data_IF_449591617802
#
_entry.id   IF_449591617802
#
_cell.length_a   1.000
_cell.length_b   1.000
_cell.length_c   1.000
_cell.angle_alpha   90.00
_cell.angle_beta   90.00
_cell.angle_gamma   90.00
#
_symmetry.space_group_name_H-M   'P 1'
#
loop_
_entity.id
_entity.type
_entity.pdbx_description
1 polymer ?
#
# COMPACT_ATOMS: atom_id res chain seq x y z
N UNK A 1 -6.60 4.65 -11.28
CA UNK A 1 -6.62 6.18 -12.08
C UNK A 1 -7.92 5.40 -13.49
N UNK A 2 -7.91 4.43 -14.09
CA UNK A 2 -8.47 3.75 -14.96
C UNK A 2 -9.63 3.46 -14.32
N UNK A 3 -10.41 3.42 -13.12
CA UNK A 3 -10.78 3.29 -12.40
C UNK A 3 -12.04 4.62 -12.13
N UNK A 4 -11.57 5.75 -11.94
CA UNK A 4 -11.85 6.74 -11.13
C UNK A 4 -11.81 7.38 -13.00
N UNK A 5 -11.49 7.43 -14.15
CA UNK A 5 -11.86 7.35 -15.44
C UNK A 5 -13.14 7.19 -16.01
N UNK A 6 -13.32 5.63 -16.01
CA UNK A 6 -14.64 5.04 -15.76
C UNK A 6 -15.63 5.33 -14.90
N UNK A 7 -15.51 5.54 -13.78
CA UNK A 7 -16.39 6.11 -12.84
C UNK A 7 -16.90 7.34 -13.01
N UNK A 8 -16.25 8.65 -13.47
CA UNK A 8 -16.77 9.55 -14.42
C UNK A 8 -17.01 10.19 -15.72
N UNK A 9 -16.83 8.65 -16.38
CA UNK A 9 -17.19 8.64 -17.58
C UNK A 9 -18.86 8.00 -17.39
N UNK A 10 -19.04 6.83 -16.73
CA UNK A 10 -20.41 6.33 -16.15
C UNK A 10 -21.41 7.54 -15.43
N UNK A 11 -21.22 8.00 -14.39
CA UNK A 11 -21.64 8.94 -13.38
C UNK A 11 -21.89 10.17 -13.62
N UNK A 12 -20.75 10.92 -14.68
CA UNK A 12 -20.90 12.27 -15.12
C UNK A 12 -19.95 12.56 -16.54
N UNK A 13 -20.90 11.92 -17.84
CA UNK A 13 -20.35 12.06 -18.81
C UNK A 13 -20.40 13.74 -19.49
N UNK A 14 -21.10 14.48 -18.77
CA UNK A 14 -21.19 15.63 -19.37
C UNK A 14 -19.78 16.43 -19.01
N UNK A 15 -18.81 15.80 -17.95
CA UNK A 15 -17.64 16.46 -17.53
C UNK A 15 -16.41 16.11 -17.91
N UNK A 16 -15.83 17.04 -19.13
CA UNK A 16 -14.29 17.34 -19.47
C UNK A 16 -13.10 16.70 -18.68
N UNK A 17 -12.80 15.08 -18.35
CA UNK A 17 -12.09 14.73 -17.21
C UNK A 17 -10.65 14.48 -18.18
N UNK A 18 -10.06 15.20 -17.61
CA UNK A 18 -8.19 14.68 -18.46
C UNK A 18 -7.66 14.08 -17.62
N UNK A 19 -7.05 13.05 -18.00
CA UNK A 19 -6.41 11.73 -17.41
C UNK A 19 -4.45 12.42 -17.92
N UNK A 20 -4.06 13.21 -16.68
CA UNK A 20 -2.45 13.70 -16.70
C UNK A 20 -1.64 12.79 -15.93
N UNK A 21 -1.60 11.99 -17.27
CA UNK A 21 -0.44 10.93 -17.21
C UNK A 21 0.61 10.67 -18.06
N UNK A 22 1.75 9.48 -17.95
CA UNK A 22 2.55 9.41 -19.00
C UNK A 22 4.32 9.99 -18.75
N UNK A 23 4.87 10.03 -19.95
CA UNK A 23 6.22 10.21 -19.82
C UNK A 23 5.95 11.61 -21.09
N UNK A 24 7.51 12.62 -20.88
CA UNK A 24 7.33 13.95 -20.90
C UNK A 24 6.84 14.34 -22.39
N UNK A 25 6.64 13.61 -23.24
CA UNK A 25 5.57 13.90 -24.42
C UNK A 25 4.80 13.84 -24.42
N UNK A 26 3.86 12.55 -23.97
CA UNK A 26 2.70 12.33 -23.38
C UNK A 26 1.84 14.07 -22.71
N UNK A 27 2.68 14.13 -22.13
CA UNK A 27 1.97 15.52 -21.18
C UNK A 27 2.19 16.70 -21.85
N UNK A 28 3.61 17.05 -22.19
CA UNK A 28 3.63 17.83 -23.37
C UNK A 28 2.62 18.11 -24.37
N UNK A 29 2.14 17.12 -25.06
CA UNK A 29 1.02 16.91 -25.48
C UNK A 29 -0.43 17.44 -25.18
N UNK A 30 -0.99 16.85 -23.59
CA UNK A 30 -1.74 17.41 -22.85
C UNK A 30 -1.45 18.77 -22.45
N UNK A 31 -0.55 19.33 -22.03
CA UNK A 31 -0.45 20.71 -21.97
C UNK A 31 -0.89 21.59 -23.40
N UNK A 32 -0.53 21.08 -24.34
CA UNK A 32 -0.50 22.31 -25.59
C UNK A 32 -1.92 21.92 -26.36
N UNK A 33 -2.81 20.57 -25.93
CA UNK A 33 -3.96 20.76 -26.37
C UNK A 33 -5.13 20.68 -25.87
N UNK A 34 -5.19 19.87 -24.70
CA UNK A 34 -6.28 19.88 -23.90
C UNK A 34 -6.27 20.71 -22.30
N UNK A 35 -4.93 21.56 -22.31
CA UNK A 35 -5.48 22.32 -20.91
C UNK A 35 -5.98 23.75 -21.50
N UNK A 36 -5.82 24.94 -22.52
CA UNK A 36 -6.54 26.26 -22.32
C UNK A 36 -6.95 25.99 -23.86
N UNK A 37 -8.09 26.46 -24.15
CA UNK A 37 -8.44 27.49 -25.32
C UNK A 37 -7.64 28.36 -26.05
N UNK A 38 -7.48 27.71 -27.38
CA UNK A 38 -6.57 29.06 -28.24
C UNK A 38 -7.12 30.06 -28.56
N UNK A 39 -6.52 31.10 -27.75
CA UNK A 39 -6.58 32.75 -27.76
C UNK A 39 -7.02 33.21 -26.63
N UNK A 40 -7.35 32.09 -25.19
CA UNK A 40 -8.00 32.61 -23.98
C UNK A 40 -7.34 31.86 -22.69
N UNK A 41 -6.69 32.46 -21.81
CA UNK A 41 -6.57 31.51 -20.53
C UNK A 41 -7.20 30.62 -19.76
N UNK A 42 -8.31 30.37 -20.86
CA UNK A 42 -9.27 29.93 -20.09
C UNK A 42 -9.43 28.44 -19.96
N UNK A 43 -9.45 27.51 -18.71
CA UNK A 43 -9.13 25.88 -19.30
C UNK A 43 -10.24 25.15 -19.68
N UNK A 44 -9.87 24.25 -20.66
CA UNK A 44 -10.69 23.30 -21.22
C UNK A 44 -11.41 21.96 -20.26
N UNK A 45 -10.42 21.69 -19.60
CA UNK A 45 -11.52 20.42 -18.82
C UNK A 45 -11.64 21.14 -17.44
N UNK A 46 -12.65 20.59 -16.97
CA UNK A 46 -14.07 20.15 -15.16
C UNK A 46 -12.75 19.90 -14.51
N UNK A 47 -11.96 18.27 -15.00
CA UNK A 47 -11.49 17.29 -13.67
C UNK A 47 -9.86 17.07 -14.45
N UNK A 48 -8.92 17.49 -13.51
CA UNK A 48 -7.77 16.87 -13.45
C UNK A 48 -7.27 15.43 -13.15
N UNK A 49 -6.78 14.20 -13.18
CA UNK A 49 -6.46 13.38 -13.09
C UNK A 49 -5.22 12.68 -13.03
N UNK A 50 -4.31 12.93 -11.84
CA UNK A 50 -3.07 12.49 -11.84
C UNK A 50 -2.47 11.78 -10.47
N UNK A 51 -1.45 11.51 -10.84
CA UNK A 51 -0.94 10.62 -10.33
C UNK A 51 0.10 11.50 -8.87
N UNK A 52 0.64 10.99 -7.89
CA UNK A 52 1.29 11.37 -6.63
C UNK A 52 2.79 11.64 -7.20
N UNK A 53 3.56 10.84 -8.03
CA UNK A 53 4.64 11.18 -8.76
C UNK A 53 4.66 11.76 -9.50
N UNK A 54 3.49 12.28 -10.40
CA UNK A 54 3.40 13.01 -11.79
C UNK A 54 3.51 14.67 -10.91
N UNK A 55 2.60 14.39 -10.08
CA UNK A 55 2.04 15.73 -9.21
C UNK A 55 3.34 16.53 -8.94
N UNK A 56 4.47 15.46 -8.37
CA UNK A 56 5.72 16.45 -7.52
C UNK A 56 6.46 16.95 -8.85
N UNK A 57 7.17 16.05 -9.76
CA UNK A 57 7.57 16.31 -11.17
C UNK A 57 7.07 17.68 -12.07
N UNK A 58 5.71 18.05 -12.05
CA UNK A 58 5.17 18.94 -12.55
C UNK A 58 4.69 19.97 -11.78
N UNK A 59 4.91 20.23 -10.48
CA UNK A 59 4.84 20.91 -9.56
C UNK A 59 4.34 22.51 -10.13
N UNK A 60 5.40 23.04 -10.64
CA UNK A 60 5.53 24.09 -11.49
C UNK A 60 4.64 24.51 -12.05
N UNK A 61 4.63 23.96 -12.86
CA UNK A 61 3.09 24.23 -13.85
C UNK A 61 1.45 23.78 -12.92
N UNK A 62 1.52 22.75 -12.59
CA UNK A 62 0.18 22.17 -11.78
C UNK A 62 0.15 23.60 -10.71
N UNK A 63 1.11 24.11 -10.02
CA UNK A 63 0.49 25.68 -9.23
C UNK A 63 0.50 26.31 -9.46
N UNK A 64 0.43 26.68 -11.26
CA UNK A 64 0.16 27.91 -11.66
C UNK A 64 -2.02 28.09 -11.99
N UNK A 65 -2.27 27.18 -11.76
CA UNK A 65 -3.41 27.10 -11.61
C UNK A 65 -4.21 27.50 -10.01
N UNK A 66 -5.25 28.39 -10.24
CA UNK A 66 -5.71 28.26 -9.09
C UNK A 66 -7.22 27.18 -8.82
N UNK A 67 -6.63 26.42 -8.21
CA UNK A 67 -8.06 24.42 -7.89
C UNK A 67 -9.08 25.31 -7.55
N UNK A 68 -10.47 25.26 -8.07
CA UNK A 68 -11.89 24.92 -6.96
C UNK A 68 -11.85 23.98 -5.81
N UNK A 69 -11.55 22.80 -6.32
CA UNK A 69 -11.38 21.40 -5.47
C UNK A 69 -10.22 20.82 -5.66
N UNK A 70 -9.46 20.39 -4.27
CA UNK A 70 -8.48 19.20 -4.52
C UNK A 70 -8.78 17.98 -3.76
N UNK A 71 -9.21 17.07 -4.96
CA UNK A 71 -9.45 15.57 -4.14
C UNK A 71 -8.40 14.70 -4.03
N UNK A 72 -7.73 14.19 -2.53
CA UNK A 72 -6.90 13.45 -2.48
C UNK A 72 -7.42 11.69 -2.11
N UNK A 73 -7.27 10.85 -2.80
CA UNK A 73 -7.27 9.40 -2.66
C UNK A 73 -6.26 8.40 -2.20
N UNK A 74 -6.82 7.96 -0.89
CA UNK A 74 -5.92 6.94 -0.02
C UNK A 74 -5.07 7.98 0.53
N UNK A 75 -5.92 8.89 1.27
CA UNK A 75 -5.34 10.55 2.26
C UNK A 75 -3.88 10.03 3.10
N UNK A 76 -4.24 8.61 3.17
CA UNK A 76 -2.98 7.79 4.58
C UNK A 76 -1.23 8.59 4.36
N UNK A 77 -1.76 8.83 2.65
CA UNK A 77 -0.34 9.16 1.93
C UNK A 77 0.28 10.27 2.81
N UNK A 78 -0.87 11.59 2.95
CA UNK A 78 -0.10 13.01 3.71
C UNK A 78 0.17 12.38 5.20
N UNK A 79 0.27 11.60 5.78
CA UNK A 79 0.44 11.49 7.26
C UNK A 79 1.81 11.55 7.89
N UNK A 80 2.52 12.57 7.24
CA UNK A 80 3.53 12.82 7.29
C UNK A 80 3.88 14.34 7.14
N UNK A 81 3.82 15.80 7.62
CA UNK A 81 3.83 16.62 7.34
C UNK A 81 5.30 16.80 6.44
N UNK A 82 6.34 16.57 7.06
CA UNK A 82 7.67 16.61 6.25
C UNK A 82 7.58 15.98 5.37
N UNK A 83 6.77 15.51 4.52
CA UNK A 83 6.86 14.64 3.37
C UNK A 83 7.28 15.88 2.01
N UNK A 84 7.55 15.53 1.29
CA UNK A 84 7.57 16.56 -0.09
C UNK A 84 6.12 16.75 -0.50
N UNK A 85 5.36 15.80 -0.73
CA UNK A 85 4.22 15.43 -0.81
C UNK A 85 3.36 16.69 0.01
N UNK A 86 3.25 16.42 0.89
CA UNK A 86 2.31 17.30 1.91
C UNK A 86 3.18 18.73 2.04
N UNK A 87 4.02 19.18 1.57
CA UNK A 87 4.64 20.32 1.91
C UNK A 87 3.93 20.96 -0.01
N UNK A 88 4.03 20.37 -1.12
CA UNK A 88 4.14 20.58 -2.22
C UNK A 88 2.01 21.03 -1.87
N UNK A 89 1.51 20.07 -1.96
CA UNK A 89 0.19 19.78 -1.71
C UNK A 89 -0.31 20.95 -1.05
N UNK A 90 0.35 21.70 0.14
CA UNK A 90 -0.65 22.46 0.54
C UNK A 90 -0.43 23.88 0.22
N UNK A 91 1.08 24.08 -0.62
CA UNK A 91 1.38 24.87 -1.75
C UNK A 91 0.70 25.20 -2.46
N UNK A 92 -0.60 24.98 -2.63
CA UNK A 92 -1.49 24.84 -3.66
C UNK A 92 -3.01 25.97 -3.65
N UNK A 93 -2.70 26.65 -4.31
CA UNK A 93 -4.01 27.92 -4.48
C UNK A 93 -5.29 26.57 -4.09
N UNK A 94 -6.16 26.42 -3.38
CA UNK A 94 -7.71 25.48 -3.12
C UNK A 94 -8.77 26.10 -2.62
N UNK A 95 -9.46 26.16 -3.22
CA UNK A 95 -10.86 26.52 -2.20
C UNK A 95 -11.52 25.11 -1.40
N UNK A 96 -11.51 24.21 -1.99
CA UNK A 96 -11.81 23.16 -0.90
C UNK A 96 -10.96 22.12 -1.05
N UNK A 97 -10.57 21.23 0.09
CA UNK A 97 -9.93 20.29 0.14
C UNK A 97 -10.77 19.08 0.46
N UNK A 98 -10.66 18.20 -0.22
CA UNK A 98 -11.71 16.34 -0.05
C UNK A 98 -10.61 15.84 0.07
N UNK A 99 -10.28 15.02 1.85
CA UNK A 99 -9.69 13.65 1.43
C UNK A 99 -10.60 12.15 1.49
N UNK A 100 -10.34 11.63 1.26
CA UNK A 100 -10.94 9.98 0.69
C UNK A 100 -10.03 9.38 0.77
N UNK A 101 -10.11 8.18 2.17
CA UNK A 101 -9.04 7.33 2.85
C UNK A 101 -9.79 6.14 3.58
N UNK A 102 -9.73 5.06 3.43
CA UNK A 102 -10.44 3.50 3.55
C UNK A 102 -9.89 3.72 5.31
N UNK A 103 -9.07 4.12 5.99
CA UNK A 103 -8.48 3.69 6.65
C UNK A 103 -7.99 5.30 7.47
N UNK A 104 -9.28 5.56 8.27
CA UNK A 104 -9.46 7.49 8.81
C UNK A 104 -8.82 7.60 10.21
N UNK A 105 -8.41 6.47 10.60
CA UNK A 105 -7.68 6.65 11.65
C UNK A 105 -6.42 6.07 12.14
N UNK A 106 -5.26 6.48 11.67
CA UNK A 106 -4.37 5.51 11.63
C UNK A 106 -3.25 6.11 13.06
N UNK A 107 -2.40 4.97 13.60
CA UNK A 107 -2.06 5.25 15.21
C UNK A 107 -1.56 6.31 16.07
N UNK A 108 -0.92 7.57 15.55
CA UNK A 108 -0.66 8.29 15.93
C UNK A 108 -1.59 9.74 15.94
N UNK A 109 -1.64 10.48 16.88
CA UNK A 109 -2.01 11.81 16.92
C UNK A 109 -1.45 12.69 16.07
N UNK A 110 0.05 12.39 16.19
CA UNK A 110 0.74 13.08 14.87
C UNK A 110 0.11 13.22 13.37
N UNK A 111 -0.19 11.84 13.05
CA UNK A 111 -0.98 11.53 11.61
C UNK A 111 -1.74 11.89 11.80
N UNK A 112 -2.83 12.11 12.40
CA UNK A 112 -4.38 13.02 12.52
C UNK A 112 -3.96 14.62 12.39
N UNK A 113 -3.33 14.91 13.50
CA UNK A 113 -3.01 16.23 13.38
C UNK A 113 -2.88 16.94 11.83
N UNK A 114 -1.59 16.14 11.15
CA UNK A 114 -1.17 16.17 9.89
C UNK A 114 -2.28 15.88 8.50
N UNK A 115 -3.13 15.25 8.79
CA UNK A 115 -4.79 15.44 7.94
C UNK A 115 -5.54 16.22 8.27
N UNK A 116 -5.79 16.41 9.43
CA UNK A 116 -6.40 18.11 9.85
C UNK A 116 -6.15 19.26 9.76
N UNK A 117 -4.91 19.18 9.49
CA UNK A 117 -3.81 20.44 9.32
C UNK A 117 -3.71 20.80 8.35
N UNK A 118 -3.75 19.66 7.10
CA UNK A 118 -3.95 19.74 5.84
C UNK A 118 -5.17 20.32 5.40
N UNK A 119 -6.69 19.84 5.40
CA UNK A 119 -7.65 20.35 5.32
C UNK A 119 -8.25 21.63 5.92
N UNK A 120 -7.63 22.47 7.13
CA UNK A 120 -8.15 23.41 7.87
C UNK A 120 -6.60 24.02 8.84
N UNK A 121 -5.51 24.38 7.74
CA UNK A 121 -4.22 25.03 7.96
C UNK A 121 -4.61 25.83 9.36
N UNK A 122 -5.62 26.92 9.11
CA UNK A 122 -5.77 28.08 10.09
C UNK A 122 -6.34 27.63 11.19
N UNK A 123 -6.69 26.28 10.94
CA UNK A 123 -7.65 26.46 12.90
C UNK A 123 -6.93 25.45 13.41
N UNK A 124 -6.04 24.48 12.78
CA UNK A 124 -4.91 23.45 13.22
C UNK A 124 -3.42 23.90 13.01
N UNK A 125 -3.44 25.15 13.03
CA UNK A 125 -1.89 25.52 12.67
C UNK A 125 -0.29 25.16 13.66
N UNK A 126 -0.70 24.77 14.96
CA UNK A 126 0.49 24.15 15.23
C UNK A 126 0.44 22.76 15.96
N UNK A 127 1.52 22.12 15.90
CA UNK A 127 1.39 20.73 16.09
C UNK A 127 1.38 20.53 18.00
N UNK A 128 2.16 21.42 18.23
CA UNK A 128 2.81 21.45 19.87
C UNK A 128 1.20 22.24 20.93
N UNK A 129 0.53 23.36 20.12
CA UNK A 129 -1.05 23.22 20.67
C UNK A 129 -1.95 22.14 20.49
N UNK A 130 -1.80 21.57 19.47
CA UNK A 130 -2.61 20.71 19.44
C UNK A 130 -2.45 19.36 20.10
N UNK A 131 -1.15 18.94 20.33
CA UNK A 131 -0.39 17.82 21.83
C UNK A 131 -0.67 18.52 22.65
N UNK A 132 -0.35 19.72 23.47
CA UNK A 132 -0.99 20.03 24.44
C UNK A 132 -2.37 19.68 25.02
N UNK A 133 -3.34 20.27 23.88
CA UNK A 133 -4.68 20.08 24.17
C UNK A 133 -5.32 18.57 23.76
N UNK A 134 -4.66 17.48 22.94
CA UNK A 134 -5.31 16.61 22.76
C UNK A 134 -4.24 15.55 23.45
N UNK A 135 -3.02 15.37 23.68
CA UNK A 135 -1.45 14.82 24.02
C UNK A 135 -1.92 14.06 25.13
N UNK A 136 -2.28 14.52 26.45
CA UNK A 136 -2.05 14.77 27.87
C UNK A 136 -3.68 13.48 28.22
N UNK A 137 -3.69 12.21 27.52
CA UNK A 137 -4.34 11.00 27.86
C UNK A 137 -4.24 9.95 28.46
N UNK A 138 -2.93 10.46 29.24
CA UNK A 138 -1.98 9.81 30.08
C UNK A 138 -2.75 9.24 31.56
N UNK A 139 -3.94 9.54 31.78
CA UNK A 139 -4.73 8.62 33.02
C UNK A 139 -5.38 8.07 32.67
N UNK A 140 -5.29 6.77 31.76
CA UNK A 140 -5.61 5.58 31.55
C UNK A 140 -7.15 5.53 30.68
N UNK A 141 -7.86 6.36 30.10
CA UNK A 141 -9.08 6.67 29.44
C UNK A 141 -8.46 6.94 28.28
N UNK A 142 -8.42 6.03 26.93
CA UNK A 142 -7.98 6.57 25.82
C UNK A 142 -9.15 7.54 24.94
N UNK A 143 -9.88 8.89 26.00
CA UNK A 143 -10.83 8.82 25.49
C UNK A 143 -10.82 10.45 24.94
N UNK A 144 -10.53 9.87 23.20
CA UNK A 144 -10.27 11.12 22.26
C UNK A 144 -12.14 11.37 21.76
N UNK A 145 -12.95 11.21 22.91
CA UNK A 145 -14.62 11.43 22.48
C UNK A 145 -14.42 13.01 22.17
N UNK A 146 -13.84 14.09 23.01
CA UNK A 146 -13.63 15.52 22.35
C UNK A 146 -12.91 15.61 21.52
N UNK A 147 -12.16 15.03 20.77
CA UNK A 147 -11.54 15.12 19.42
C UNK A 147 -12.58 14.70 18.65
N UNK A 148 -13.10 13.25 18.49
CA UNK A 148 -14.09 12.64 17.86
C UNK A 148 -15.58 13.77 17.61
N UNK A 149 -16.05 14.31 18.65
CA UNK A 149 -16.97 14.79 18.66
C UNK A 149 -16.82 16.91 17.62
N UNK A 150 -15.31 17.09 18.01
CA UNK A 150 -15.00 18.00 16.98
C UNK A 150 -14.66 17.49 15.43
N UNK A 151 -14.80 16.37 15.34
CA UNK A 151 -14.23 15.86 13.91
C UNK A 151 -15.24 15.49 13.50
N UNK A 152 -16.56 14.94 13.87
CA UNK A 152 -17.74 14.71 13.58
C UNK A 152 -18.15 15.25 12.18
N UNK A 153 -18.25 16.89 12.28
CA UNK A 153 -19.05 17.42 10.58
C UNK A 153 -18.38 17.77 9.70
N UNK A 154 -16.79 17.34 10.10
CA UNK A 154 -15.59 17.11 9.08
C UNK A 154 -15.21 15.60 8.50
N UNK A 155 -15.40 14.49 9.49
CA UNK A 155 -15.07 13.12 9.03
C UNK A 155 -16.49 12.60 8.86
N UNK A 156 -16.54 11.88 7.42
CA UNK A 156 -18.02 10.98 7.39
C UNK A 156 -17.54 9.84 7.43
N UNK A 157 -17.26 8.84 8.35
CA UNK A 157 -17.16 7.15 8.40
C UNK A 157 -18.16 6.36 8.78
N UNK A 158 -18.71 5.55 7.63
CA UNK A 158 -19.20 4.64 7.42
C UNK A 158 -18.81 2.97 7.41
N UNK A 159 -19.38 2.32 8.36
CA UNK A 159 -18.89 0.93 8.33
C UNK A 159 -19.71 -0.11 7.34
N UNK A 160 -19.32 -0.78 6.96
CA UNK A 160 -19.58 -1.63 5.69
C UNK A 160 -21.06 -2.51 6.52
N UNK A 161 -21.25 -2.51 7.31
CA UNK A 161 -22.10 -3.21 8.33
C UNK A 161 -23.52 -2.36 8.33
N UNK A 162 -23.14 -1.05 8.08
CA UNK A 162 -24.35 0.12 8.48
C UNK A 162 -24.89 0.44 7.14
N UNK A 163 -24.15 0.16 5.66
CA UNK A 163 -24.36 0.55 4.42
C UNK A 163 -24.71 -0.81 3.31
N UNK A 164 -24.34 -2.25 3.93
CA UNK A 164 -24.49 -2.97 2.97
C UNK A 164 -24.95 -4.32 3.46
N UNK A 165 -26.23 -4.80 3.97
CA UNK A 165 -26.24 -6.02 4.29
C UNK A 165 -26.88 -7.41 3.53
N UNK A 166 -26.10 -7.04 2.66
CA UNK A 166 -26.41 -8.37 1.59
C UNK A 166 -24.60 -8.75 1.40
N UNK A 167 -23.72 -7.96 2.24
CA UNK A 167 -22.23 -9.04 1.76
C UNK A 167 -22.11 -10.06 3.11
N UNK A 168 -21.52 -11.45 2.82
CA UNK A 168 -21.47 -12.23 3.94
C UNK A 168 -20.49 -11.75 5.04
N UNK A 169 -20.48 -12.16 6.21
CA UNK A 169 -19.77 -12.04 7.50
C UNK A 169 -18.39 -11.96 7.28
N UNK A 170 -17.10 -11.39 7.57
CA UNK A 170 -15.75 -11.62 6.70
C UNK A 170 -15.22 -12.11 8.15
N UNK A 171 -14.81 -13.85 7.76
CA UNK A 171 -14.41 -14.54 8.66
C UNK A 171 -13.03 -14.33 8.55
N UNK A 172 -12.36 -14.53 9.78
CA UNK A 172 -10.78 -14.47 10.18
C UNK A 172 -10.38 -15.21 10.85
N UNK A 173 -9.55 -16.39 10.09
CA UNK A 173 -8.58 -17.36 10.83
C UNK A 173 -7.28 -17.55 11.04
N UNK A 174 -6.92 -17.37 12.53
CA UNK A 174 -5.17 -17.23 12.48
C UNK A 174 -4.97 -18.96 12.36
N UNK A 175 -3.58 -19.39 11.08
CA UNK A 175 -3.35 -20.43 11.06
C UNK A 175 -2.04 -20.77 11.73
N UNK A 176 -2.06 -21.47 12.55
CA UNK A 176 -0.65 -21.57 13.33
C UNK A 176 0.77 -22.87 12.40
N UNK A 177 1.90 -22.55 11.94
CA UNK A 177 2.34 -23.32 11.29
C UNK A 177 3.39 -23.58 11.85
N UNK A 178 4.10 -24.86 11.49
CA UNK A 178 5.00 -25.38 12.19
C UNK A 178 6.12 -24.95 11.09
N UNK A 179 7.44 -24.86 11.49
CA UNK A 179 8.68 -24.93 10.78
C UNK A 179 8.76 -26.31 9.95
N UNK A 180 10.04 -26.89 8.73
CA UNK A 180 9.90 -27.40 8.19
C UNK A 180 11.70 -28.02 9.20
N UNK A 181 12.04 -29.06 9.22
CA UNK A 181 13.65 -28.91 9.40
C UNK A 181 14.40 -28.05 9.06
N UNK A 182 14.42 -27.94 7.63
CA UNK A 182 15.37 -26.82 6.87
C UNK A 182 15.28 -25.70 7.79
N UNK A 183 14.05 -25.22 7.53
CA UNK A 183 13.79 -23.63 8.00
C UNK A 183 14.28 -23.63 9.85
N UNK A 184 13.83 -24.56 10.66
CA UNK A 184 14.19 -24.79 11.96
C UNK A 184 16.03 -24.76 11.90
N UNK A 185 16.83 -25.37 11.08
CA UNK A 185 18.06 -25.42 11.08
C UNK A 185 18.83 -23.96 10.59
N UNK A 186 18.30 -23.56 9.43
CA UNK A 186 18.51 -21.86 9.44
C UNK A 186 18.06 -20.71 9.84
N UNK A 187 17.00 -20.90 11.41
CA UNK A 187 16.44 -20.02 12.11
C UNK A 187 17.51 -20.27 13.09
N UNK A 188 17.98 -21.28 13.74
CA UNK A 188 18.93 -21.60 14.62
C UNK A 188 20.20 -21.31 14.17
N UNK A 189 20.45 -21.26 12.76
CA UNK A 189 21.74 -20.82 12.37
C UNK A 189 21.90 -18.89 12.19
N UNK A 190 21.35 -18.34 12.02
CA UNK A 190 20.25 -16.83 12.12
C UNK A 190 20.59 -16.68 13.58
N UNK A 191 19.20 -16.95 14.26
CA UNK A 191 19.82 -16.60 15.83
C UNK A 191 21.12 -16.98 16.36
N UNK A 192 22.14 -17.97 16.57
CA UNK A 192 23.48 -18.26 16.70
C UNK A 192 24.26 -17.14 16.28
N UNK A 193 23.96 -16.44 14.89
CA UNK A 193 25.32 -15.70 14.18
C UNK A 193 26.09 -16.49 13.71
N UNK A 194 25.72 -17.92 13.46
CA UNK A 194 27.06 -18.69 12.29
C UNK A 194 26.97 -18.15 10.73
N UNK A 195 27.31 -17.03 10.63
CA UNK A 195 27.64 -16.54 9.39
C UNK A 195 28.51 -17.34 8.75
N UNK A 196 29.34 -18.12 9.12
CA UNK A 196 30.33 -19.18 8.34
C UNK A 196 29.20 -20.24 7.73
N UNK A 197 28.32 -20.72 8.51
CA UNK A 197 27.55 -21.85 7.84
C UNK A 197 26.47 -20.86 6.77
N UNK A 198 26.11 -20.19 7.19
CA UNK A 198 25.25 -19.29 6.48
C UNK A 198 25.95 -18.73 4.92
N UNK A 199 26.96 -18.25 4.96
CA UNK A 199 28.01 -17.98 3.84
C UNK A 199 28.30 -19.12 2.89
N UNK A 200 28.68 -20.10 3.23
CA UNK A 200 29.16 -21.23 2.87
C UNK A 200 28.88 -22.11 1.78
N UNK A 201 29.38 -21.13 0.21
CA UNK A 201 28.89 -21.18 -1.25
C UNK A 201 28.27 -20.00 -1.39
N UNK A 202 28.05 -19.24 -1.11
CA UNK A 202 27.56 -17.43 -1.56
C UNK A 202 28.96 -17.03 -1.62
N UNK A 203 29.13 -16.48 -2.68
CA UNK A 203 29.87 -15.40 -3.08
C UNK A 203 29.20 -13.90 -2.70
N UNK A 204 29.59 -13.74 -1.78
CA UNK A 204 28.35 -12.61 -0.89
C UNK A 204 28.89 -11.89 -0.01
N UNK A 205 28.70 -10.52 0.61
CA UNK A 205 29.21 -9.59 1.92
C UNK A 205 28.24 -10.25 3.05
N UNK A 206 28.89 -10.81 4.24
CA UNK A 206 28.82 -10.86 5.02
C UNK A 206 27.37 -9.85 6.14
N UNK A 207 27.90 -8.35 5.42
CA UNK A 207 26.68 -7.48 5.93
C UNK A 207 24.66 -8.00 5.88
N UNK A 208 25.11 -8.92 4.65
CA UNK A 208 23.68 -8.65 4.32
C UNK A 208 22.50 -9.34 5.56
N UNK A 209 23.61 -10.30 6.48
CA UNK A 209 22.57 -10.77 8.15
C UNK A 209 23.22 -9.75 8.92
N UNK A 210 22.75 -8.04 8.61
CA UNK A 210 23.08 -7.23 9.90
C UNK A 210 21.77 -7.24 10.37
N UNK A 211 20.61 -6.84 9.60
CA UNK A 211 18.97 -7.24 10.02
C UNK A 211 18.74 -8.57 10.67
N UNK A 212 18.96 -9.13 11.41
CA UNK A 212 18.31 -10.61 11.83
C UNK A 212 17.20 -11.07 11.75
N UNK A 213 16.43 -9.91 12.19
CA UNK A 213 14.95 -9.50 11.84
C UNK A 213 14.31 -9.62 10.24
N UNK A 214 14.91 -9.24 9.74
CA UNK A 214 14.78 -9.30 8.33
C UNK A 214 15.27 -10.66 7.45
N UNK A 215 16.06 -11.38 8.05
CA UNK A 215 16.28 -12.81 8.01
C UNK A 215 15.52 -13.70 8.33
N UNK A 216 15.25 -13.49 9.77
CA UNK A 216 14.34 -14.34 10.64
C UNK A 216 12.78 -14.24 9.28
N UNK A 217 12.76 -12.98 9.56
CA UNK A 217 11.12 -12.75 8.62
C UNK A 217 11.32 -14.27 7.10
N UNK A 218 12.09 -13.56 6.58
CA UNK A 218 12.86 -14.32 5.34
C UNK A 218 12.91 -15.93 5.37
N UNK A 219 13.29 -16.70 6.71
CA UNK A 219 13.42 -17.92 7.14
C UNK A 219 11.95 -18.58 7.30
N UNK A 220 10.60 -17.47 7.59
CA UNK A 220 9.77 -18.64 8.10
C UNK A 220 8.71 -18.35 6.67
N UNK A 221 8.82 -17.60 6.22
CA UNK A 221 8.31 -17.72 4.54
C UNK A 221 8.31 -18.68 3.95
N UNK A 222 10.23 -18.73 3.52
CA UNK A 222 10.30 -20.00 2.86
C UNK A 222 12.10 -20.00 3.05
N UNK A 223 12.47 -20.76 2.93
CA UNK A 223 13.85 -21.65 3.28
C UNK A 223 14.58 -20.75 2.07
N UNK A 224 14.28 -20.93 0.86
CA UNK A 224 15.23 -20.42 -0.11
C UNK A 224 15.55 -19.11 -0.52
N UNK A 225 14.56 -18.35 0.10
CA UNK A 225 14.68 -17.11 0.41
C UNK A 225 16.11 -16.70 1.07
N UNK A 226 16.52 -17.05 1.84
CA UNK A 226 17.82 -17.31 2.46
C UNK A 226 18.99 -18.16 1.53
N UNK A 227 18.56 -19.16 1.37
CA UNK A 227 19.56 -20.03 0.43
C UNK A 227 19.23 -21.12 0.00
N UNK A 228 19.65 -21.11 -1.56
CA UNK A 228 19.24 -22.65 -2.17
C UNK A 228 19.41 -23.70 -1.47
N UNK A 229 18.03 -24.32 -1.68
CA UNK A 229 18.37 -26.14 -0.42
C UNK A 229 18.75 -26.75 -0.88
N UNK A 230 20.09 -27.13 -0.55
CA UNK A 230 21.11 -28.47 -1.16
C UNK A 230 20.53 -29.63 -0.69
N UNK A 231 19.68 -30.26 0.59
CA UNK A 231 19.21 -30.83 0.83
C UNK A 231 18.24 -31.48 0.58
N UNK A 232 17.42 -30.48 -0.33
CA UNK A 232 16.11 -30.86 -1.10
C UNK A 232 16.64 -31.23 -2.53
N UNK A 233 17.64 -31.39 -2.88
CA UNK A 233 17.81 -31.44 -4.71
C UNK A 233 17.50 -32.69 -4.99
N UNK A 234 17.45 -33.61 -4.19
CA UNK A 234 17.01 -34.92 -4.99
C UNK A 234 15.76 -34.99 -4.99
N UNK A 235 14.94 -34.30 -4.09
CA UNK A 235 13.52 -34.28 -4.91
C UNK A 235 13.25 -33.68 -6.12
N UNK A 236 11.52 -34.19 -6.08
CA UNK A 236 10.91 -33.42 -7.47
C UNK A 236 10.72 -31.82 -7.50
N UNK A 237 11.00 -31.07 -8.55
CA UNK A 237 10.64 -29.34 -8.27
C UNK A 237 9.60 -28.93 -7.60
N UNK A 238 8.73 -29.90 -7.18
CA UNK A 238 7.31 -29.24 -6.68
C UNK A 238 7.64 -29.69 -5.57
N UNK A 239 7.90 -31.20 -4.79
CA UNK A 239 8.19 -31.34 -3.69
C UNK A 239 9.41 -30.49 -2.75
N UNK A 240 10.06 -30.19 -3.57
CA UNK A 240 11.28 -29.43 -2.79
C UNK A 240 10.93 -27.73 -2.95
N UNK A 241 9.57 -27.42 -3.14
CA UNK A 241 9.25 -25.81 -3.34
C UNK A 241 8.31 -26.40 -2.06
N UNK A 242 7.36 -27.14 -2.25
CA UNK A 242 6.45 -27.39 -1.19
C UNK A 242 6.93 -27.54 0.48
N UNK A 243 8.07 -28.41 0.42
CA UNK A 243 9.08 -28.85 1.97
C UNK A 243 9.98 -27.84 1.74
N UNK A 244 10.48 -27.10 1.57
CA UNK A 244 11.13 -25.87 1.78
C UNK A 244 10.28 -24.46 2.73
N UNK A 245 9.21 -24.90 2.69
CA UNK A 245 8.13 -23.97 3.88
C UNK A 245 7.13 -24.62 4.56
N UNK A 246 7.04 -24.58 6.11
CA UNK A 246 5.86 -25.49 6.39
C UNK A 246 4.36 -24.21 6.11
N UNK A 247 4.63 -23.23 5.82
CA UNK A 247 3.94 -22.43 5.30
C UNK A 247 3.01 -23.18 3.46
N UNK A 248 3.83 -23.57 3.06
CA UNK A 248 3.43 -23.88 2.10
C UNK A 248 3.16 -25.48 1.97
N UNK A 249 3.36 -25.74 2.74
CA UNK A 249 2.70 -27.46 3.01
C UNK A 249 1.27 -27.09 3.02
N UNK A 250 1.05 -25.83 4.28
CA UNK A 250 -0.43 -25.95 4.04
C UNK A 250 -1.36 -25.08 3.25
N UNK A 251 -0.59 -24.61 2.69
CA UNK A 251 -1.68 -23.47 1.73
C UNK A 251 -1.54 -24.68 0.33
N UNK A 252 -0.65 -25.68 0.01
CA UNK A 252 -0.87 -26.74 -1.00
C UNK A 252 -2.32 -27.20 -0.47
N UNK A 253 -2.12 -27.90 0.67
CA UNK A 253 -3.28 -28.62 0.87
C UNK A 253 -4.36 -27.62 0.77
N UNK A 254 -4.90 -26.78 1.32
CA UNK A 254 -5.70 -25.17 1.16
C UNK A 254 -5.92 -25.00 0.24
N UNK A 255 -5.35 -25.06 -0.97
CA UNK A 255 -5.91 -24.71 -2.11
C UNK A 255 -6.60 -25.88 -3.45
N UNK A 256 -5.69 -26.72 -2.99
CA UNK A 256 -6.06 -28.11 -3.71
C UNK A 256 -8.04 -28.47 -3.18
N UNK A 257 -8.19 -28.13 -1.68
CA UNK A 257 -9.51 -28.25 -1.72
C UNK A 257 -10.17 -26.96 -2.15
N UNK A 258 -9.97 -25.47 -1.93
CA UNK A 258 -10.57 -24.66 -2.25
C UNK A 258 -10.94 -24.89 -3.84
N UNK A 259 -10.04 -25.28 -4.39
CA UNK A 259 -10.16 -25.30 -6.68
C UNK A 259 -11.40 -26.44 -6.32
N UNK A 260 -11.43 -27.41 -5.66
CA UNK A 260 -12.15 -28.84 -5.60
C UNK A 260 -13.64 -27.73 -5.23
N UNK A 261 -13.91 -27.10 -4.69
CA UNK A 261 -14.95 -26.41 -3.98
C UNK A 261 -15.57 -25.13 -4.73
N UNK A 262 -14.50 -24.78 -5.78
CA UNK A 262 -14.73 -23.76 -6.79
C UNK A 262 -14.54 -22.33 -6.23
N UNK A 263 -13.72 -21.98 -5.14
CA UNK A 263 -13.76 -20.90 -4.87
C UNK A 263 -12.31 -19.80 -5.14
N UNK A 264 -12.19 -18.56 -5.41
CA UNK A 264 -11.01 -17.91 -6.07
C UNK A 264 -10.23 -17.31 -4.59
N UNK A 265 -8.51 -17.45 -5.01
CA UNK A 265 -7.97 -16.56 -3.59
C UNK A 265 -7.02 -16.06 -3.88
N UNK A 266 -6.66 -14.87 -3.24
CA UNK A 266 -5.80 -13.65 -3.38
C UNK A 266 -4.73 -13.93 -2.17
N UNK A 267 -3.39 -13.75 -2.74
CA UNK A 267 -2.56 -14.28 -1.84
C UNK A 267 -1.76 -13.06 -1.44
N UNK A 268 -1.50 -12.34 -0.24
CA UNK A 268 -0.62 -11.23 -0.42
C UNK A 268 0.61 -11.84 0.19
N UNK A 269 1.93 -11.24 -0.09
CA UNK A 269 3.14 -10.99 0.61
C UNK A 269 4.01 -10.11 0.54
N UNK A 270 4.55 -9.49 1.54
CA UNK A 270 5.44 -8.51 1.65
C UNK A 270 6.50 -8.86 0.78
N UNK A 271 7.41 -9.28 0.48
CA UNK A 271 8.45 -9.60 -0.07
C UNK A 271 8.36 -10.06 -1.60
N UNK A 272 8.56 -9.48 -2.90
CA UNK A 272 8.39 -10.01 -4.40
C UNK A 272 9.02 -11.15 -4.15
N UNK A 273 9.95 -11.51 -4.06
CA UNK A 273 11.02 -12.95 -4.28
C UNK A 273 10.29 -13.99 -3.49
N UNK A 274 9.37 -13.63 -2.84
CA UNK A 274 8.02 -14.82 -2.17
C UNK A 274 7.08 -14.21 -3.23
N UNK A 275 6.96 -13.92 -4.09
CA UNK A 275 5.64 -14.01 -5.11
C UNK A 275 6.66 -14.86 -6.39
N UNK A 276 7.89 -14.92 -6.11
CA UNK A 276 8.70 -15.67 -7.77
C UNK A 276 8.25 -16.70 -7.02
N UNK A 277 8.83 -17.27 -6.11
CA UNK A 277 8.16 -18.57 -5.24
C UNK A 277 6.98 -19.01 -5.51
N UNK A 278 5.78 -18.54 -4.98
CA UNK A 278 4.82 -18.86 -5.49
C UNK A 278 4.15 -19.03 -6.85
N UNK A 279 4.60 -18.03 -8.16
CA UNK A 279 4.52 -18.39 -8.83
C UNK A 279 4.99 -19.37 -9.65
N UNK A 280 6.13 -19.92 -9.33
CA UNK A 280 6.67 -20.92 -9.83
C UNK A 280 5.96 -22.87 -9.31
N UNK A 281 5.72 -22.82 -7.82
CA UNK A 281 4.78 -23.59 -7.11
C UNK A 281 3.55 -23.59 -7.76
N UNK A 282 2.44 -22.46 -8.09
CA UNK A 282 1.56 -22.40 -8.57
C UNK A 282 1.42 -22.99 -10.54
N UNK A 283 2.66 -22.50 -11.17
CA UNK A 283 2.83 -22.76 -12.38
C UNK A 283 2.71 -24.53 -12.44
N UNK A 284 4.01 -25.02 -11.76
CA UNK A 284 4.17 -26.70 -11.61
C UNK A 284 3.06 -27.31 -10.81
N UNK A 285 1.74 -26.97 -10.22
CA UNK A 285 0.47 -27.35 -9.85
C UNK A 285 -0.48 -26.89 -10.64
N UNK A 286 -0.07 -26.40 -11.99
CA UNK A 286 -1.08 -26.09 -12.89
C UNK A 286 -2.01 -25.13 -12.86
N UNK A 287 -2.10 -24.66 -11.77
CA UNK A 287 -3.22 -23.00 -11.00
C UNK A 287 -3.03 -22.21 -11.93
N UNK A 288 -4.21 -21.56 -12.81
CA UNK A 288 -4.20 -20.15 -13.40
C UNK A 288 -4.48 -19.14 -12.33
N UNK A 289 -2.70 -18.50 -11.92
CA UNK A 289 -2.92 -16.66 -11.41
C UNK A 289 -2.51 -15.64 -12.39
N UNK A 290 -2.71 -14.51 -11.64
CA UNK A 290 -2.21 -13.49 -12.12
C UNK A 290 -1.33 -12.83 -11.20
N UNK A 291 -0.77 -12.20 -11.61
CA UNK A 291 0.66 -11.61 -10.47
C UNK A 291 0.28 -10.22 -10.71
N UNK A 292 0.13 -9.36 -9.41
CA UNK A 292 0.42 -8.02 -9.38
C UNK A 292 1.39 -7.52 -8.16
N UNK A 293 2.64 -6.93 -9.16
CA UNK A 293 3.79 -6.36 -8.32
C UNK A 293 4.27 -4.91 -8.61
N UNK A 294 5.12 -4.01 -7.56
CA UNK A 294 4.65 -2.73 -8.34
C UNK A 294 5.91 -2.09 -9.73
N UNK A 295 6.02 -3.46 -9.74
CA UNK A 295 6.73 -3.39 -11.05
C UNK A 295 5.82 -3.68 -12.47
N UNK A 296 4.43 -3.78 -12.66
CA UNK A 296 3.70 -3.74 -13.63
C UNK A 296 3.13 -2.64 -13.39
N UNK A 297 3.14 -1.80 -14.75
CA UNK A 297 3.16 -0.30 -14.70
C UNK A 297 1.64 -0.17 -15.93
#
# INVERSE_FOLDING_TARGET
MTSWQREFEQWAPQLNVVVYIGDVHSRNMIRSYEWCHPGNKRLKFNVLVTTYEILLKDKSFLTGVSWAVLGVDEAHRLKNDDSLLYKTLIDFDTNHRILITGTPLQNSLRELWALLHFIMPLKFDSWEDFEREYGDVDNGSKDYSKLHKQLEPYLIRRVKKDVEKSLPAKVEQILRVEMTSVQKQYYKWILTKNYKALSKGLKGSVNGFANIMMELKKCCNHATLIRPTDELNHLDSLTRIIRGAGKLVLLDKLLCRLRETGHRVLIFSQMVRMLDILSDYLTLRRFPFQRLDGSIK
#
